data_IF_643996193893
#
_entry.id   IF_643996193893
#
_cell.length_a   1.000
_cell.length_b   1.000
_cell.length_c   1.000
_cell.angle_alpha   90.00
_cell.angle_beta   90.00
_cell.angle_gamma   90.00
#
_symmetry.space_group_name_H-M   'P 1'
#
loop_
_entity.id
_entity.type
_entity.pdbx_description
1 polymer ?
#
# COMPACT_ATOMS: atom_id res chain seq x y z
N UNK A 1 -17.86 6.62 -19.19
CA UNK A 1 -18.06 5.87 -17.53
C UNK A 1 -17.14 4.66 -17.61
N UNK A 2 -15.46 4.81 -17.25
CA UNK A 2 -14.81 4.18 -17.49
C UNK A 2 -14.25 4.18 -15.98
N UNK A 3 -14.80 3.51 -14.65
CA UNK A 3 -14.32 3.77 -13.60
C UNK A 3 -12.96 2.22 -13.37
N UNK A 4 -12.16 2.12 -13.59
CA UNK A 4 -11.25 1.31 -13.67
C UNK A 4 -10.39 1.88 -12.22
N UNK A 5 -10.54 1.40 -11.93
CA UNK A 5 -9.98 1.56 -10.21
C UNK A 5 -8.39 1.13 -10.52
N UNK A 6 -7.88 1.96 -11.18
CA UNK A 6 -6.31 2.53 -10.74
C UNK A 6 -5.82 2.23 -9.55
N UNK A 7 -5.32 1.48 -8.53
CA UNK A 7 -4.94 1.80 -7.63
C UNK A 7 -4.02 2.82 -7.38
N UNK A 8 -4.47 4.17 -6.99
CA UNK A 8 -3.77 5.09 -7.51
C UNK A 8 -2.64 5.17 -6.63
N UNK A 9 -1.26 5.95 -6.93
CA UNK A 9 -0.29 5.92 -5.62
C UNK A 9 -0.32 6.65 -4.35
N UNK A 10 -1.45 6.82 -4.32
CA UNK A 10 -2.19 7.55 -3.25
C UNK A 10 -2.19 6.99 -2.23
N UNK A 11 -3.28 5.91 -2.37
CA UNK A 11 -3.77 4.29 -1.96
C UNK A 11 -2.57 3.61 -1.40
N UNK A 12 -1.36 3.25 -2.14
CA UNK A 12 -0.16 2.89 -1.94
C UNK A 12 0.20 3.44 -0.88
N UNK A 13 0.90 4.91 -0.93
CA UNK A 13 1.20 5.65 -0.09
C UNK A 13 0.66 5.68 1.36
N UNK A 14 -0.98 5.39 1.21
CA UNK A 14 -1.56 5.61 2.77
C UNK A 14 -1.38 4.39 3.13
N UNK A 15 -1.54 2.99 2.56
CA UNK A 15 -1.30 2.26 3.01
C UNK A 15 0.57 1.49 3.48
N UNK A 16 1.08 2.19 2.53
CA UNK A 16 2.90 2.07 2.93
C UNK A 16 3.02 2.51 4.30
N UNK A 17 2.52 4.24 4.54
CA UNK A 17 2.70 4.79 5.62
C UNK A 17 2.21 3.51 7.35
N UNK A 18 1.09 3.64 6.95
CA UNK A 18 0.23 2.54 8.15
C UNK A 18 1.17 1.44 8.02
N UNK A 19 1.17 0.54 7.50
CA UNK A 19 2.17 -0.58 7.66
C UNK A 19 3.46 -0.40 8.14
N UNK A 20 4.20 0.85 7.69
CA UNK A 20 5.30 1.52 8.58
C UNK A 20 5.29 2.03 9.53
N UNK A 21 4.45 2.61 10.25
CA UNK A 21 3.80 2.87 11.39
C UNK A 21 3.69 1.88 12.19
N UNK A 22 3.36 0.22 11.79
CA UNK A 22 2.38 -0.74 12.74
C UNK A 22 3.73 -1.38 13.04
N UNK A 23 5.03 -1.16 11.82
CA UNK A 23 6.20 -1.84 12.22
C UNK A 23 7.21 -0.69 13.33
N UNK A 24 7.13 0.42 13.35
CA UNK A 24 7.77 1.18 13.88
C UNK A 24 7.17 2.16 14.32
N UNK A 25 6.31 2.18 15.33
CA UNK A 25 5.20 3.28 15.37
C UNK A 25 6.37 4.86 15.98
N UNK A 26 7.89 4.81 16.15
CA UNK A 26 8.17 5.49 16.82
C UNK A 26 9.30 6.50 15.20
N UNK A 27 9.47 5.91 14.01
CA UNK A 27 9.03 5.80 13.14
C UNK A 27 8.73 7.31 12.15
N UNK A 28 9.32 7.95 11.41
CA UNK A 28 8.52 9.21 10.90
C UNK A 28 9.20 8.17 9.33
N UNK A 29 7.98 7.84 8.29
CA UNK A 29 7.72 7.94 7.07
C UNK A 29 8.96 8.79 5.96
N UNK A 30 8.59 10.31 6.07
CA UNK A 30 9.84 10.76 5.35
C UNK A 30 10.91 10.64 5.43
N UNK A 31 11.47 10.07 6.81
CA UNK A 31 12.77 9.94 7.22
C UNK A 31 13.13 8.51 7.02
N UNK A 32 12.40 7.63 6.74
CA UNK A 32 12.50 6.44 6.15
C UNK A 32 13.69 6.31 5.24
N UNK A 33 14.74 5.26 5.35
CA UNK A 33 15.73 5.16 3.93
C UNK A 33 14.56 4.98 2.65
N UNK A 34 14.93 5.01 1.77
CA UNK A 34 14.42 4.75 0.44
C UNK A 34 14.22 3.16 0.25
N UNK A 35 15.39 1.87 0.35
CA UNK A 35 15.13 1.05 0.64
C UNK A 35 13.52 0.50 1.48
N UNK A 36 13.57 1.18 2.47
CA UNK A 36 12.24 0.83 3.12
C UNK A 36 11.16 1.09 2.80
N UNK A 37 10.91 2.44 2.37
CA UNK A 37 10.06 2.72 1.47
C UNK A 37 9.40 2.07 0.41
N UNK A 38 10.36 2.25 -0.17
CA UNK A 38 9.90 1.16 -1.80
C UNK A 38 9.70 -0.74 -0.99
N UNK A 39 10.37 -1.14 0.27
CA UNK A 39 9.77 -2.58 0.82
C UNK A 39 7.83 -1.99 0.84
N UNK A 40 7.85 -1.27 1.50
CA UNK A 40 6.26 -0.55 2.58
C UNK A 40 5.35 -0.43 1.15
N UNK A 41 6.03 0.26 -0.13
CA UNK A 41 5.02 0.52 -0.81
C UNK A 41 4.86 -0.94 -1.84
N UNK A 42 5.85 -1.89 -1.75
CA UNK A 42 5.71 -3.18 -2.25
C UNK A 42 4.58 -4.01 -1.51
N UNK A 43 4.84 -4.08 -0.25
CA UNK A 43 3.75 -4.55 0.59
C UNK A 43 2.61 -4.58 0.27
N UNK A 44 2.00 -3.26 0.33
CA UNK A 44 1.06 -2.20 0.38
C UNK A 44 0.05 -2.65 -1.12
N UNK A 45 1.02 -2.68 -2.42
CA UNK A 45 0.69 -2.97 -3.51
C UNK A 45 0.65 -4.20 -3.72
N UNK A 46 0.80 -5.45 -3.05
CA UNK A 46 0.63 -7.05 -2.70
C UNK A 46 -0.72 -6.60 -2.03
N UNK A 47 -0.71 -6.29 -0.73
CA UNK A 47 -2.38 -6.27 -0.12
C UNK A 47 -3.73 -5.87 -0.62
N UNK A 48 -3.05 -4.22 -1.54
CA UNK A 48 -4.41 -4.05 -2.07
C UNK A 48 -4.84 -4.92 -3.30
N UNK A 49 -3.93 -5.41 -4.60
CA UNK A 49 -3.90 -6.69 -5.07
C UNK A 49 -4.71 -7.69 -4.86
N UNK A 50 -4.48 -8.40 -3.88
CA UNK A 50 -4.99 -9.57 -2.71
C UNK A 50 -6.34 -9.10 -2.81
N UNK A 51 -6.67 -7.91 -2.10
CA UNK A 51 -8.45 -7.37 -1.83
C UNK A 51 -9.53 -7.10 -3.01
N UNK A 52 -8.38 -6.73 -4.36
CA UNK A 52 -9.31 -6.81 -5.54
C UNK A 52 -9.43 -8.38 -5.84
N UNK A 53 -8.45 -8.99 -6.42
CA UNK A 53 -8.61 -10.36 -6.69
C UNK A 53 -9.43 -11.08 -5.86
N UNK A 54 -9.88 -11.09 -4.91
CA UNK A 54 -10.63 -11.69 -3.86
C UNK A 54 -12.01 -11.08 -3.81
N UNK A 55 -12.38 -9.75 -4.32
CA UNK A 55 -13.45 -9.34 -4.36
C UNK A 55 -14.16 -9.63 -5.57
N UNK A 56 -12.99 -9.97 -6.55
CA UNK A 56 -13.61 -10.51 -8.03
C UNK A 56 -13.56 -11.49 -8.00
N UNK A 57 -13.31 -12.54 -7.18
CA UNK A 57 -13.75 -14.15 -7.05
C UNK A 57 -15.41 -14.30 -6.22
N UNK A 58 -15.70 -13.23 -5.68
CA UNK A 58 -17.72 -12.91 -4.98
C UNK A 58 -17.69 -12.74 -5.90
N UNK A 59 -18.01 -12.11 -7.17
CA UNK A 59 -18.75 -11.91 -7.96
C UNK A 59 -19.44 -13.44 -9.06
#
# INVERSE_FOLDING_TARGET
MAGEAEMTSEQIDALARDLYHAADPTGRWPCADYLIQHHFRREAQRQLQQRYTKSAERL
#
